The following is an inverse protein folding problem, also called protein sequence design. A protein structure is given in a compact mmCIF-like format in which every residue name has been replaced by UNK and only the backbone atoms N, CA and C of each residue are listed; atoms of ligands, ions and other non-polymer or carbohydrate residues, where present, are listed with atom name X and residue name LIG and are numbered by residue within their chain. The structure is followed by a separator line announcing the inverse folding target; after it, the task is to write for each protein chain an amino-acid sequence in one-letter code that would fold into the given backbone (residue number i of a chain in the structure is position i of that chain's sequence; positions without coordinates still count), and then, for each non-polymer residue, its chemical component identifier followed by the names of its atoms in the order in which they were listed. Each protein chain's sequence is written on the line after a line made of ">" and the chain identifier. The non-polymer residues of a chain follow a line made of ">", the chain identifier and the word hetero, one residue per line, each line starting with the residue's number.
data_IF_948416986445
#
_entry.id   IF_948416986445
#
_cell.length_a   1.000
_cell.length_b   1.000
_cell.length_c   1.000
_cell.angle_alpha   90.00
_cell.angle_beta   90.00
_cell.angle_gamma   90.00
#
_symmetry.space_group_name_H-M   'P 1'
#
loop_
_entity.id
_entity.type
_entity.pdbx_description
1 polymer ?
#
# COMPACT_ATOMS: atom_id res chain seq x y z
N UNK A 1 14.59 4.12 -48.33
CA UNK A 1 14.83 3.25 -46.83
C UNK A 1 14.90 3.19 -45.74
N UNK A 2 13.54 2.66 -45.24
CA UNK A 2 12.58 2.50 -44.05
C UNK A 2 13.00 1.79 -42.88
N UNK A 3 13.56 2.35 -42.06
CA UNK A 3 14.39 1.11 -40.70
C UNK A 3 14.93 1.90 -39.51
N UNK A 4 13.58 2.74 -38.88
CA UNK A 4 13.90 3.04 -37.50
C UNK A 4 12.60 2.64 -36.88
N UNK A 5 11.53 2.02 -36.89
CA UNK A 5 10.17 2.09 -36.08
C UNK A 5 9.86 0.81 -35.70
N UNK A 6 10.63 -0.14 -35.70
CA UNK A 6 10.52 -1.52 -35.24
C UNK A 6 10.92 -2.04 -33.89
N UNK A 7 11.94 -1.23 -33.06
CA UNK A 7 12.15 -1.59 -31.58
C UNK A 7 10.97 -1.24 -30.56
N UNK A 8 10.13 0.02 -30.56
CA UNK A 8 9.39 0.26 -29.56
C UNK A 8 8.06 -0.18 -29.28
N UNK A 9 7.75 -0.87 -30.06
CA UNK A 9 6.32 -1.72 -30.10
C UNK A 9 6.24 -3.16 -28.86
N UNK A 10 7.22 -3.48 -28.55
CA UNK A 10 7.26 -4.45 -28.21
C UNK A 10 6.95 -4.45 -26.65
N UNK A 11 6.71 -3.75 -25.99
CA UNK A 11 6.89 -3.62 -24.06
C UNK A 11 5.20 -2.92 -23.61
N UNK A 12 4.42 -2.85 -24.14
CA UNK A 12 3.32 -1.62 -24.08
C UNK A 12 2.19 -2.30 -24.10
N UNK A 13 1.74 -3.72 -24.56
CA UNK A 13 0.34 -4.13 -24.43
C UNK A 13 -0.06 -5.45 -23.51
N UNK A 14 0.28 -5.49 -22.24
CA UNK A 14 -0.77 -6.26 -21.54
C UNK A 14 -1.01 -5.41 -19.90
N UNK A 15 -1.24 -4.24 -20.22
CA UNK A 15 -1.54 -3.89 -18.94
C UNK A 15 -3.63 -3.88 -19.74
N UNK A 16 -3.66 -4.35 -18.81
CA UNK A 16 -5.67 -4.15 -19.35
C UNK A 16 -5.70 -3.13 -19.49
N UNK A 17 -6.49 -2.43 -20.01
CA UNK A 17 -6.88 -1.05 -20.72
C UNK A 17 -7.46 0.15 -19.18
N UNK A 18 -7.95 -1.27 -18.44
CA UNK A 18 -9.19 -1.03 -17.09
C UNK A 18 -7.45 -0.35 -16.30
N UNK A 19 -6.47 -1.37 -16.24
CA UNK A 19 -5.42 -0.93 -15.25
C UNK A 19 -4.38 0.25 -15.52
N UNK A 20 -4.48 0.69 -16.94
CA UNK A 20 -4.01 1.68 -17.35
C UNK A 20 -4.89 3.16 -16.87
N UNK A 21 -5.86 2.65 -17.76
CA UNK A 21 -6.92 4.03 -16.66
C UNK A 21 -6.68 4.13 -15.30
N UNK A 22 -6.60 3.07 -14.64
CA UNK A 22 -6.43 3.23 -13.11
C UNK A 22 -5.35 3.94 -12.76
N UNK A 23 -4.03 3.69 -13.11
CA UNK A 23 -2.82 4.13 -12.85
C UNK A 23 -2.96 5.82 -13.48
N UNK A 24 -3.59 6.08 -14.52
CA UNK A 24 -3.41 7.17 -14.93
C UNK A 24 -4.56 7.92 -13.98
N UNK A 25 -5.66 7.56 -13.70
CA UNK A 25 -6.38 8.35 -13.00
C UNK A 25 -5.94 8.30 -11.67
N UNK A 26 -5.20 7.75 -11.30
CA UNK A 26 -4.34 8.26 -9.54
C UNK A 26 -3.62 9.08 -10.28
N UNK A 27 -2.63 9.45 -11.02
CA UNK A 27 -1.99 10.09 -11.18
C UNK A 27 -2.33 11.50 -11.66
N UNK A 28 -3.67 11.52 -12.36
CA UNK A 28 -4.24 12.51 -12.51
C UNK A 28 -5.36 13.43 -11.70
N UNK A 29 -5.64 12.63 -10.78
CA UNK A 29 -6.19 12.99 -9.55
C UNK A 29 -5.55 13.62 -8.22
N UNK A 30 -3.94 13.65 -8.92
CA UNK A 30 -3.37 14.59 -7.89
C UNK A 30 -3.06 13.72 -6.45
N UNK A 31 -2.07 14.13 -5.58
CA UNK A 31 -2.47 14.07 -4.22
C UNK A 31 -3.42 14.99 -3.15
N UNK A 32 -4.34 14.13 -2.69
CA UNK A 32 -5.07 15.28 -1.72
C UNK A 32 -4.11 15.85 -0.60
N UNK A 33 -4.78 16.79 -0.68
CA UNK A 33 -4.28 17.16 1.03
C UNK A 33 -3.65 17.04 2.19
N UNK A 34 -5.24 15.51 2.55
CA UNK A 34 -4.77 14.77 3.98
C UNK A 34 -3.77 13.46 2.86
N UNK A 35 -3.29 13.40 2.00
CA UNK A 35 -2.74 11.81 1.31
C UNK A 35 -0.81 12.45 1.25
N UNK A 36 0.08 11.74 1.49
CA UNK A 36 0.91 11.49 1.12
C UNK A 36 1.48 10.15 -0.32
N UNK A 37 2.48 10.74 -0.92
CA UNK A 37 2.73 9.58 -1.64
C UNK A 37 3.64 8.32 -0.94
N UNK A 38 3.57 6.86 -0.77
CA UNK A 38 4.35 6.09 -0.31
C UNK A 38 5.24 5.42 -1.33
N UNK A 39 6.72 5.19 -1.37
CA UNK A 39 7.38 5.38 -2.42
C UNK A 39 8.77 4.40 -1.69
N UNK A 40 8.45 4.42 -0.52
CA UNK A 40 9.52 4.05 0.68
C UNK A 40 9.72 2.28 0.58
N UNK A 41 9.85 1.27 -0.04
CA UNK A 41 10.00 -0.04 -0.87
C UNK A 41 11.00 -0.53 0.40
N UNK A 42 10.72 -1.72 1.18
CA UNK A 42 11.80 -2.08 2.67
C UNK A 42 12.29 -3.34 1.80
N UNK A 43 13.54 -3.41 1.93
CA UNK A 43 14.67 -4.12 1.37
C UNK A 43 13.75 -5.59 2.31
N UNK A 44 13.73 -6.71 1.35
CA UNK A 44 13.21 -8.32 1.69
C UNK A 44 14.58 -9.20 1.87
N UNK A 45 14.76 -9.55 2.96
CA UNK A 45 15.55 -10.61 2.46
C UNK A 45 15.35 -11.92 1.38
N UNK A 46 16.05 -11.60 0.22
CA UNK A 46 16.11 -11.90 -0.99
C UNK A 46 16.39 -13.31 -1.25
N UNK A 47 15.40 -14.89 -1.55
CA UNK A 47 15.79 -16.05 -1.55
C UNK A 47 15.52 -16.15 -3.41
N UNK A 48 16.16 -16.31 -4.01
CA UNK A 48 15.78 -16.40 -5.12
C UNK A 48 14.67 -17.73 -5.25
N UNK A 49 13.33 -16.95 -6.59
CA UNK A 49 12.59 -17.77 -6.31
C UNK A 49 12.48 -19.13 -7.01
N UNK A 50 12.13 -20.22 -6.93
CA UNK A 50 11.97 -21.12 -7.81
C UNK A 50 11.43 -21.17 -9.06
N UNK A 51 11.11 -20.39 -9.43
CA UNK A 51 10.53 -19.83 -11.03
C UNK A 51 11.52 -18.81 -11.93
N UNK A 52 12.62 -18.88 -10.93
CA UNK A 52 13.62 -17.60 -11.28
C UNK A 52 14.53 -18.19 -12.86
N UNK A 53 14.36 -19.69 -13.12
CA UNK A 53 15.21 -20.11 -14.32
C UNK A 53 14.27 -20.12 -15.09
N UNK A 54 12.59 -19.89 -15.19
CA UNK A 54 11.50 -20.14 -15.88
C UNK A 54 11.30 -18.70 -16.58
N UNK A 55 11.24 -18.00 -15.35
CA UNK A 55 11.06 -16.46 -15.65
C UNK A 55 11.40 -15.50 -15.53
N UNK A 56 12.08 -14.24 -16.21
CA UNK A 56 12.72 -13.56 -15.85
C UNK A 56 11.71 -12.31 -14.34
N UNK A 57 12.45 -11.93 -13.42
CA UNK A 57 11.50 -11.90 -12.14
C UNK A 57 11.79 -10.18 -12.66
N UNK A 58 10.59 -9.44 -11.77
CA UNK A 58 9.90 -8.58 -12.22
C UNK A 58 9.69 -7.60 -10.97
N UNK A 59 9.77 -6.90 -10.50
CA UNK A 59 8.70 -5.44 -9.86
C UNK A 59 7.63 -5.07 -10.03
N UNK A 60 6.72 -5.36 -9.29
CA UNK A 60 4.95 -4.90 -9.89
C UNK A 60 5.27 -3.58 -9.62
N UNK A 61 4.61 -2.44 -10.62
CA UNK A 61 4.30 -1.19 -10.43
C UNK A 61 3.34 -0.66 -9.42
N UNK A 62 3.60 0.13 -8.91
CA UNK A 62 2.29 0.30 -7.21
C UNK A 62 2.11 2.24 -7.27
N UNK A 63 1.10 2.26 -6.92
CA UNK A 63 0.76 3.90 -6.25
C UNK A 63 -0.05 3.78 -5.28
N UNK A 64 1.13 3.82 -4.04
CA UNK A 64 0.52 3.78 -2.96
C UNK A 64 0.23 5.53 -2.04
N UNK A 65 -0.57 5.33 -1.67
CA UNK A 65 -1.13 6.43 -0.27
C UNK A 65 -1.10 6.34 0.81
N UNK A 66 -0.35 7.00 1.64
CA UNK A 66 -0.25 7.33 3.26
C UNK A 66 -1.71 8.43 3.09
N UNK A 67 -2.77 7.99 3.88
CA UNK A 67 -3.51 8.71 4.78
C UNK A 67 -3.17 9.89 6.13
N UNK A 68 -3.11 10.86 5.78
CA UNK A 68 -2.49 11.38 7.31
C UNK A 68 -3.89 12.50 7.47
N UNK A 69 -3.95 12.85 9.07
CA UNK A 69 -4.87 14.13 9.03
C UNK A 69 -4.20 14.54 11.13
N UNK A 70 -5.12 15.30 11.27
CA UNK A 70 -5.10 15.42 12.90
C UNK A 70 -6.10 14.96 13.89
N UNK A 71 -5.61 14.55 15.12
CA UNK A 71 -6.18 14.18 15.71
C UNK A 71 -6.41 15.02 17.24
N UNK A 72 -7.64 15.24 17.24
CA UNK A 72 -8.37 15.78 18.06
C UNK A 72 -8.28 15.20 19.14
N UNK A 73 -7.42 14.63 20.00
CA UNK A 73 -7.63 14.08 21.58
C UNK A 73 -7.89 15.11 22.59
N UNK A 74 -8.08 15.09 23.66
CA UNK A 74 -8.51 15.58 25.07
C UNK A 74 -7.27 16.48 25.42
N UNK A 75 -6.22 16.14 24.62
CA UNK A 75 -5.13 16.54 25.01
C UNK A 75 -4.61 17.61 24.21
N UNK A 76 -5.01 17.27 22.95
CA UNK A 76 -4.52 18.30 21.42
C UNK A 76 -5.39 19.20 21.89
N UNK A 77 -6.80 18.94 21.88
CA UNK A 77 -7.85 20.04 22.64
C UNK A 77 -7.25 21.27 23.29
N UNK A 78 -6.27 20.68 24.16
CA UNK A 78 -5.74 21.74 25.60
C UNK A 78 -4.21 22.43 24.64
N UNK A 79 -3.87 22.09 23.98
CA UNK A 79 -2.24 22.36 23.55
C UNK A 79 -2.49 22.94 21.93
N UNK A 80 -3.13 22.73 20.86
CA UNK A 80 -3.23 22.95 19.85
C UNK A 80 -4.88 23.92 19.61
N UNK A 81 -5.00 24.74 18.31
CA UNK A 81 -6.02 25.27 17.69
C UNK A 81 -5.89 25.40 16.34
N UNK A 82 -7.30 25.65 15.63
CA UNK A 82 -7.23 25.51 14.24
C UNK A 82 -5.93 26.46 13.38
N UNK A 83 -5.42 27.42 13.65
CA UNK A 83 -4.20 28.48 13.43
C UNK A 83 -2.65 27.71 13.50
N UNK A 84 -2.99 26.45 14.39
CA UNK A 84 -1.78 25.73 15.19
C UNK A 84 -1.97 24.31 15.60
N UNK A 85 -2.65 23.61 14.68
CA UNK A 85 -2.97 22.13 14.60
C UNK A 85 -2.15 21.31 15.16
N UNK A 86 -2.31 20.16 15.77
CA UNK A 86 -1.39 19.31 15.91
C UNK A 86 -0.46 18.70 14.90
N UNK A 87 0.32 17.75 15.11
CA UNK A 87 1.01 17.25 14.11
C UNK A 87 0.21 16.11 13.57
N UNK A 88 0.39 15.89 11.74
CA UNK A 88 -0.47 14.97 10.94
C UNK A 88 -0.40 13.69 11.55
N UNK A 89 -0.79 12.49 11.59
CA UNK A 89 -0.39 11.43 12.26
C UNK A 89 -1.71 10.71 11.08
N UNK A 90 -1.03 9.30 10.93
CA UNK A 90 -0.85 8.40 10.07
C UNK A 90 -2.71 7.63 10.43
N UNK A 91 -3.62 7.81 9.08
CA UNK A 91 -4.83 7.30 9.75
C UNK A 91 -5.14 6.25 8.49
N UNK A 92 -4.81 5.79 7.56
CA UNK A 92 -4.60 4.50 7.07
C UNK A 92 -4.05 4.48 5.99
N UNK A 93 -3.61 3.80 4.73
CA UNK A 93 -3.05 3.38 3.63
C UNK A 93 -4.08 3.02 2.58
N UNK A 94 -3.78 3.15 1.38
CA UNK A 94 -3.84 3.09 0.24
C UNK A 94 -3.07 2.25 -0.90
N UNK A 95 -3.25 1.14 -0.97
CA UNK A 95 -2.20 -0.03 -1.84
C UNK A 95 -3.16 -0.13 -2.99
N UNK A 96 -2.34 0.52 -3.70
CA UNK A 96 -2.67 -0.29 -5.28
C UNK A 96 -1.43 -0.18 -6.24
N UNK A 97 -1.51 -2.00 -6.43
CA UNK A 97 -0.38 -2.79 -6.96
C UNK A 97 -0.70 -3.15 -8.47
N UNK A 98 0.10 -2.80 -8.96
CA UNK A 98 -0.52 -3.16 -10.73
C UNK A 98 0.50 -4.91 -11.00
N UNK A 99 -0.29 -5.55 -11.61
CA UNK A 99 0.33 -7.20 -11.32
C UNK A 99 -0.28 -7.90 -13.16
N UNK A 100 -0.40 -6.46 -13.92
CA UNK A 100 -0.58 -7.28 -15.27
C UNK A 100 -0.54 -8.53 -16.02
N UNK A 101 0.88 -8.79 -15.53
CA UNK A 101 1.88 -10.30 -16.27
C UNK A 101 1.64 -11.50 -15.46
N UNK A 102 0.72 -11.35 -14.63
CA UNK A 102 0.40 -12.39 -13.71
C UNK A 102 0.02 -13.77 -14.86
N UNK A 103 1.25 -14.78 -14.70
CA UNK A 103 0.82 -15.93 -15.39
C UNK A 103 -0.44 -16.85 -15.11
N UNK A 104 -0.47 -16.79 -13.85
CA UNK A 104 -1.72 -17.36 -13.42
C UNK A 104 -2.71 -16.11 -12.82
N UNK A 105 -3.28 -15.84 -13.36
CA UNK A 105 -4.21 -14.80 -12.63
C UNK A 105 -5.67 -15.74 -12.02
N UNK A 106 -5.83 -16.49 -12.06
CA UNK A 106 -6.77 -17.28 -11.14
C UNK A 106 -6.10 -16.75 -9.75
N UNK A 107 -5.00 -17.41 -9.35
CA UNK A 107 -4.35 -16.50 -8.41
C UNK A 107 -4.67 -15.59 -7.75
N UNK A 108 -4.98 -14.74 -6.68
CA UNK A 108 -4.92 -13.74 -6.51
C UNK A 108 -3.45 -13.12 -5.46
N UNK A 109 -2.90 -12.11 -5.36
CA UNK A 109 -1.45 -11.49 -4.90
C UNK A 109 -2.25 -12.04 -3.50
N UNK A 110 -1.28 -12.35 -2.26
CA UNK A 110 -1.62 -12.11 -1.12
C UNK A 110 -0.98 -10.75 -0.21
N UNK A 111 -1.69 -10.56 1.14
CA UNK A 111 -0.23 -9.98 1.82
C UNK A 111 -0.55 -10.54 2.90
N UNK A 112 0.88 -10.79 4.20
CA UNK A 112 1.19 -10.53 5.05
C UNK A 112 2.12 -9.38 5.83
N UNK A 113 1.34 -8.88 7.38
CA UNK A 113 2.39 -8.59 8.22
C UNK A 113 2.97 -9.20 8.81
N UNK A 114 4.23 -8.63 9.25
CA UNK A 114 5.80 -8.87 9.27
C UNK A 114 6.02 -8.52 10.69
N UNK A 115 5.76 -8.60 12.13
CA UNK A 115 6.43 -7.23 13.31
C UNK A 115 7.88 -7.67 13.74
N UNK A 116 8.29 -7.16 13.61
CA UNK A 116 10.07 -7.22 14.40
C UNK A 116 9.49 -7.56 15.40
N UNK A 117 10.65 -8.39 15.97
CA UNK A 117 10.99 -8.44 17.42
C UNK A 117 9.90 -9.72 17.95
N UNK A 118 9.22 -10.48 17.22
CA UNK A 118 7.74 -11.23 17.35
C UNK A 118 6.82 -11.07 17.97
N UNK A 119 7.01 -9.34 18.21
CA UNK A 119 5.50 -8.46 18.45
C UNK A 119 4.12 -9.40 18.15
N UNK A 120 3.53 -9.36 19.61
CA UNK A 120 1.98 -10.18 18.74
C UNK A 120 1.21 -8.75 18.57
N UNK A 121 -0.06 -9.14 17.55
CA UNK A 121 -1.07 -8.31 17.07
C UNK A 121 -1.55 -7.80 18.72
N UNK A 122 -1.26 -6.43 19.17
CA UNK A 122 -1.79 -5.31 20.07
C UNK A 122 -0.92 -5.27 20.98
N UNK A 123 -0.01 -6.08 20.76
CA UNK A 123 1.44 -6.35 21.43
C UNK A 123 2.41 -4.50 21.37
N UNK A 124 2.46 -3.44 22.09
CA UNK A 124 3.33 -1.85 21.40
C UNK A 124 4.65 -2.27 22.86
N UNK A 125 5.38 -2.42 21.66
CA UNK A 125 7.31 -1.95 23.42
C UNK A 125 7.66 -0.66 22.28
N UNK A 126 6.76 0.41 21.45
CA UNK A 126 7.07 1.84 21.04
C UNK A 126 7.60 2.32 22.10
N UNK A 127 8.76 3.04 22.84
CA UNK A 127 8.34 4.15 23.67
C UNK A 127 7.08 4.98 23.73
N UNK A 128 6.85 5.68 24.72
CA UNK A 128 5.70 6.61 24.87
C UNK A 128 5.61 7.85 23.76
N UNK A 129 5.07 7.97 22.94
CA UNK A 129 4.68 9.01 21.94
C UNK A 129 5.10 8.44 20.39
N UNK A 130 5.69 7.56 20.42
CA UNK A 130 5.75 6.78 19.29
C UNK A 130 5.31 5.40 18.82
N UNK A 131 4.79 5.44 17.10
CA UNK A 131 4.06 4.37 16.65
C UNK A 131 4.87 3.34 16.59
N UNK A 132 4.04 1.74 17.13
CA UNK A 132 4.60 0.58 16.48
C UNK A 132 4.75 1.15 15.12
N UNK A 133 5.65 0.15 13.99
CA UNK A 133 5.68 0.15 12.84
C UNK A 133 6.01 -1.54 12.55
N UNK A 134 5.62 -2.01 11.27
CA UNK A 134 5.61 -2.96 10.79
C UNK A 134 5.35 -3.16 8.76
N UNK A 135 6.15 -4.40 9.27
CA UNK A 135 6.28 -4.58 7.37
C UNK A 135 5.17 -5.63 6.70
N UNK A 136 4.34 -4.83 6.01
CA UNK A 136 3.51 -5.74 5.17
C UNK A 136 4.03 -6.16 3.95
N UNK A 137 4.01 -7.18 3.92
CA UNK A 137 4.44 -7.69 2.41
C UNK A 137 3.33 -8.25 1.33
N UNK A 138 3.74 -8.08 0.44
CA UNK A 138 3.13 -8.08 -0.72
C UNK A 138 3.64 -9.82 -1.57
N UNK A 139 2.89 -10.58 -1.48
CA UNK A 139 3.39 -11.87 -2.07
C UNK A 139 2.59 -12.02 -3.57
N UNK A 140 3.04 -12.03 -5.00
CA UNK A 140 2.49 -12.60 -5.79
C UNK A 140 3.02 -14.03 -6.84
N UNK A 141 2.70 -14.19 -7.41
CA UNK A 141 2.98 -15.09 -8.27
C UNK A 141 4.26 -15.36 -9.52
N UNK A 142 4.67 -15.56 -10.04
CA UNK A 142 5.73 -15.67 -11.54
C UNK A 142 5.02 -14.57 -12.13
N UNK A 143 5.99 -13.60 -12.78
CA UNK A 143 7.02 -13.07 -12.40
C UNK A 143 7.54 -12.47 -11.83
N UNK A 144 6.54 -12.10 -10.88
CA UNK A 144 7.01 -11.01 -9.76
C UNK A 144 7.32 -10.91 -8.79
N UNK A 145 8.06 -10.79 -8.16
CA UNK A 145 8.81 -10.65 -6.98
C UNK A 145 8.40 -9.94 -5.69
N UNK A 146 8.20 -10.21 -4.64
CA UNK A 146 7.42 -9.69 -3.34
C UNK A 146 8.02 -8.85 -3.22
N UNK A 147 7.09 -7.64 -2.72
CA UNK A 147 7.31 -6.16 -2.03
C UNK A 147 6.84 -5.94 -0.69
N UNK A 148 7.81 -5.27 0.05
CA UNK A 148 7.36 -5.10 1.15
C UNK A 148 7.21 -3.10 1.80
N UNK A 149 6.31 -2.87 2.62
CA UNK A 149 6.26 -1.25 3.05
C UNK A 149 6.11 -1.45 4.27
N UNK A 150 6.91 -0.41 5.36
CA UNK A 150 6.79 -0.50 6.49
C UNK A 150 5.49 0.60 6.74
N UNK A 151 5.05 0.28 7.79
CA UNK A 151 3.45 0.90 8.24
C UNK A 151 3.06 0.67 9.28
N UNK A 152 2.48 1.71 10.15
CA UNK A 152 1.89 1.95 11.19
C UNK A 152 1.24 0.85 11.94
N UNK A 153 1.40 0.24 12.98
CA UNK A 153 0.82 -1.35 13.35
C UNK A 153 -0.46 -0.99 14.42
N UNK A 154 -1.40 -0.39 13.90
CA UNK A 154 -2.80 -0.11 14.17
C UNK A 154 -3.86 -1.30 13.89
N UNK A 155 -4.84 -1.03 14.83
CA UNK A 155 -6.02 -1.88 14.12
C UNK A 155 -6.70 -1.26 13.16
N UNK A 156 -7.00 -2.19 12.14
CA UNK A 156 -7.49 -2.08 11.02
C UNK A 156 -9.47 -1.81 11.02
N UNK A 157 -9.72 -0.66 10.51
CA UNK A 157 -11.37 -0.45 10.97
C UNK A 157 -11.70 -1.52 9.56
N UNK A 158 -12.15 -2.76 9.60
CA UNK A 158 -13.45 -2.96 8.77
C UNK A 158 -14.85 -2.71 8.09
N UNK A 159 -15.28 -1.77 8.53
CA UNK A 159 -16.45 -1.52 8.55
C UNK A 159 -16.33 -1.15 6.77
N UNK A 160 -17.64 -1.65 6.62
CA UNK A 160 -17.81 -1.24 4.94
C UNK A 160 -18.40 0.12 4.69
N UNK A 161 -17.96 1.67 5.53
CA UNK A 161 -18.51 2.77 5.41
C UNK A 161 -18.14 3.26 4.16
N UNK A 162 -18.97 3.77 3.40
CA UNK A 162 -18.68 4.16 1.73
C UNK A 162 -17.54 4.83 1.75
N UNK A 163 -16.92 5.91 2.88
CA UNK A 163 -16.03 7.04 2.67
C UNK A 163 -14.72 6.28 3.51
N UNK A 164 -14.75 5.06 4.57
CA UNK A 164 -13.81 5.09 4.94
C UNK A 164 -13.28 3.43 4.98
N UNK A 165 -14.26 2.89 4.11
CA UNK A 165 -14.26 1.67 4.01
C UNK A 165 -13.24 0.67 3.57
N UNK A 166 -13.01 -0.60 4.49
CA UNK A 166 -12.00 -1.44 4.10
C UNK A 166 -12.21 -2.24 2.98
N UNK A 167 -11.35 -2.13 2.05
CA UNK A 167 -11.26 -2.78 0.90
C UNK A 167 -9.70 -3.81 0.41
N UNK A 168 -10.21 -4.96 0.06
CA UNK A 168 -9.01 -5.80 -0.32
C UNK A 168 -9.69 -6.93 -1.49
N UNK A 169 -9.36 -6.70 -2.96
CA UNK A 169 -9.52 -6.98 -4.10
C UNK A 169 -8.34 -7.19 -4.56
N UNK A 170 -8.85 -8.35 -6.00
CA UNK A 170 -7.78 -8.37 -6.94
C UNK A 170 -8.78 -8.32 -7.85
N UNK A 171 -8.65 -7.56 -9.24
CA UNK A 171 -9.72 -7.70 -10.34
C UNK A 171 -8.54 -6.93 -11.62
N UNK A 172 -8.51 -7.73 -12.76
CA UNK A 172 -8.07 -7.36 -14.34
C UNK A 172 -6.55 -6.55 -14.30
N UNK A 173 -5.62 -7.76 -12.97
CA UNK A 173 -4.30 -7.48 -12.66
C UNK A 173 -4.03 -6.52 -11.76
N UNK A 174 -5.15 -5.72 -11.06
CA UNK A 174 -4.86 -4.98 -9.76
C UNK A 174 -4.96 -4.97 -8.65
N UNK A 175 -4.38 -5.55 -7.20
CA UNK A 175 -4.62 -5.15 -6.14
C UNK A 175 -4.65 -4.51 -5.69
N UNK A 176 -6.18 -3.97 -4.65
CA UNK A 176 -6.11 -2.72 -4.27
C UNK A 176 -6.50 -3.44 -2.31
N UNK A 177 -5.96 -2.75 -1.66
CA UNK A 177 -5.82 -3.00 -0.62
C UNK A 177 -5.72 -1.22 0.23
N UNK A 178 -7.09 -1.37 0.53
CA UNK A 178 -7.44 0.17 1.20
C UNK A 178 -7.74 0.23 2.87
N UNK A 179 -7.52 0.51 3.54
CA UNK A 179 -7.35 0.47 5.03
C UNK A 179 -7.85 1.83 5.94
N UNK A 180 -8.41 1.83 6.76
CA UNK A 180 -7.70 3.30 7.69
C UNK A 180 -8.17 2.39 9.08
N UNK A 181 -7.47 2.82 9.77
CA UNK A 181 -7.10 2.27 11.38
C UNK A 181 -8.30 2.81 11.87
N UNK A 182 -8.53 1.90 12.94
CA UNK A 182 -9.87 2.23 13.91
C UNK A 182 -9.79 3.33 14.71
N UNK A 183 -10.36 4.41 14.96
CA UNK A 183 -10.38 5.11 16.08
C UNK A 183 -11.09 4.75 17.31
N UNK A 184 -10.39 4.28 18.19
CA UNK A 184 -10.79 4.26 19.66
C UNK A 184 -11.39 5.49 19.99
N UNK A 185 -12.38 5.79 20.69
CA UNK A 185 -12.62 6.41 21.75
C UNK A 185 -12.86 5.85 22.68
N UNK A 186 -12.32 6.73 23.65
CA UNK A 186 -12.43 6.99 25.29
C UNK A 186 -14.27 6.74 25.71
N UNK A 187 -14.21 5.94 26.32
CA UNK A 187 -16.02 6.05 26.80
C UNK A 187 -15.67 6.71 28.63
N UNK A 188 -16.09 7.69 28.80
CA UNK A 188 -15.70 8.49 30.18
C UNK A 188 -16.70 7.14 31.33
#
# INVERSE_FOLDING_TARGET
>A
PPGTARFAQGEADDFSQAARALYERELARGVGEDEEILTAEETLTKSKPWWANKHRPRKPRYFNRVQMGYEWNKYNQTHYDHENPPPRTVHGYRFNIFYPDLIDKTKAPTFKIIREDGRRRGESTAPAGKEDTCLIRFIAGPPYEDIAFRIVDKEWDYSSKRERGFKSSFDKGILQLHFMFKRIYYRK
#
